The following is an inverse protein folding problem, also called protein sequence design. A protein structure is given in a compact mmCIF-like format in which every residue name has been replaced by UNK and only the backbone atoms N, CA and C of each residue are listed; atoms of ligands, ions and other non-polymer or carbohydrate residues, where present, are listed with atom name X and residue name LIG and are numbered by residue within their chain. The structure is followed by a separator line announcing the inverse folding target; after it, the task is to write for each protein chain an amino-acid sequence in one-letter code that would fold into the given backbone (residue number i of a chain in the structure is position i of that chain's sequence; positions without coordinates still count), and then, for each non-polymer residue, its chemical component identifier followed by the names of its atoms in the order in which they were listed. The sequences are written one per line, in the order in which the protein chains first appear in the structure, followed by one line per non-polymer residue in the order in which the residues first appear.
data_IF_863255704280
#
_entry.id   IF_863255704280
#
_cell.length_a   1.000
_cell.length_b   1.000
_cell.length_c   1.000
_cell.angle_alpha   90.00
_cell.angle_beta   90.00
_cell.angle_gamma   90.00
#
_symmetry.space_group_name_H-M   'P 1'
#
loop_
_entity.id
_entity.type
_entity.pdbx_description
1 polymer ?
#
# COMPACT_ATOMS: atom_id res chain seq x y z
N UNK A 1 17.65 5.18 -12.40
CA UNK A 1 16.43 5.18 -11.55
C UNK A 1 15.93 3.39 -11.58
N UNK A 2 16.02 3.70 -9.94
CA UNK A 2 15.94 2.32 -9.63
C UNK A 2 14.44 1.55 -9.71
N UNK A 3 13.78 1.32 -10.15
CA UNK A 3 12.67 0.55 -10.66
C UNK A 3 12.26 -0.23 -8.60
N UNK A 4 11.76 0.56 -7.65
CA UNK A 4 11.18 -0.03 -6.46
C UNK A 4 10.63 -1.30 -7.12
N UNK A 5 10.79 -2.26 -7.05
CA UNK A 5 9.71 -3.10 -6.98
C UNK A 5 8.96 -3.47 -5.81
N UNK A 6 7.70 -3.19 -6.06
CA UNK A 6 6.23 -3.39 -4.78
C UNK A 6 6.38 -4.61 -4.80
N UNK A 7 6.90 -4.86 -3.21
CA UNK A 7 6.18 -6.14 -2.84
C UNK A 7 4.58 -6.14 -3.01
N UNK A 8 4.13 -7.11 -3.72
CA UNK A 8 2.52 -7.19 -3.48
C UNK A 8 1.99 -7.27 -2.18
N UNK A 9 2.05 -6.35 -1.72
CA UNK A 9 1.48 -6.38 0.02
C UNK A 9 0.09 -5.16 -0.37
N UNK A 10 -1.04 -5.40 0.60
CA UNK A 10 -1.85 -3.91 -0.16
C UNK A 10 -1.45 -2.97 0.38
N UNK A 11 -1.34 -1.75 -0.43
CA UNK A 11 -1.26 -0.24 -0.30
C UNK A 11 -1.51 -0.14 1.44
N UNK A 12 -2.80 -0.19 1.80
CA UNK A 12 -2.80 -0.14 3.69
C UNK A 12 -2.50 -0.74 4.28
N UNK A 13 -1.64 -2.04 4.59
CA UNK A 13 -0.82 -3.03 5.26
C UNK A 13 0.56 -2.59 5.06
N UNK A 14 0.80 -1.96 4.03
CA UNK A 14 1.82 -1.32 3.51
C UNK A 14 2.44 0.05 4.11
N UNK A 15 1.44 0.84 4.23
CA UNK A 15 1.10 1.99 5.10
C UNK A 15 1.41 1.97 6.44
N UNK A 16 0.23 0.94 6.72
CA UNK A 16 0.61 0.18 8.40
C UNK A 16 1.74 0.30 8.79
N UNK A 17 2.76 -0.80 8.29
CA UNK A 17 4.21 -1.21 8.66
C UNK A 17 5.20 0.07 8.61
N UNK A 18 4.89 0.27 7.72
CA UNK A 18 5.61 2.17 7.45
C UNK A 18 5.78 2.64 8.75
N UNK A 19 4.30 3.16 9.05
CA UNK A 19 3.92 4.09 10.22
C UNK A 19 4.39 3.17 11.62
N UNK A 20 4.16 2.09 11.69
CA UNK A 20 4.71 1.26 12.88
C UNK A 20 6.26 1.39 13.05
N UNK A 21 7.24 1.54 11.76
CA UNK A 21 8.40 1.67 11.84
C UNK A 21 8.84 3.12 12.30
N UNK A 22 8.18 3.92 11.70
CA UNK A 22 8.51 5.34 12.15
C UNK A 22 7.81 5.65 13.71
N UNK A 23 7.01 4.85 14.18
CA UNK A 23 6.68 5.11 15.66
C UNK A 23 7.74 4.58 16.57
N UNK A 24 8.50 3.32 15.68
CA UNK A 24 9.51 2.79 16.53
C UNK A 24 10.43 3.47 16.57
N UNK A 25 11.04 4.16 15.24
CA UNK A 25 12.28 5.00 14.92
C UNK A 25 12.25 6.32 16.20
N UNK A 26 11.13 7.23 16.16
CA UNK A 26 11.07 7.94 17.29
C UNK A 26 10.96 7.45 18.97
N UNK A 27 10.56 6.47 18.90
CA UNK A 27 10.80 5.59 20.19
C UNK A 27 11.67 5.40 20.78
N UNK A 28 12.91 4.61 19.86
CA UNK A 28 14.34 4.84 19.73
C UNK A 28 15.37 5.94 19.90
N UNK A 29 14.74 7.04 19.06
CA UNK A 29 15.25 7.89 19.11
C UNK A 29 15.43 8.76 20.96
N UNK A 30 13.85 9.10 21.19
CA UNK A 30 14.08 9.65 22.25
C UNK A 30 14.89 8.92 23.23
N UNK A 31 14.91 7.62 23.68
CA UNK A 31 15.67 6.84 24.30
C UNK A 31 17.23 7.41 23.71
N UNK A 32 17.35 7.77 22.70
CA UNK A 32 18.97 7.64 22.04
C UNK A 32 19.54 6.56 21.42
N UNK A 33 18.70 5.71 21.22
CA UNK A 33 19.41 3.98 21.20
C UNK A 33 20.03 3.83 19.70
N UNK A 34 20.98 2.73 19.75
CA UNK A 34 21.35 2.56 18.84
C UNK A 34 20.37 2.28 17.32
N UNK A 35 20.49 1.96 15.57
CA UNK A 35 19.48 1.60 15.17
C UNK A 35 20.83 1.31 13.50
N UNK A 36 20.21 0.35 13.05
CA UNK A 36 21.30 -0.07 11.67
C UNK A 36 21.41 -1.62 12.25
N UNK A 37 22.56 -1.87 13.04
CA UNK A 37 22.77 -2.88 13.83
C UNK A 37 23.08 -2.71 15.68
N UNK A 38 22.91 -3.91 16.25
CA UNK A 38 22.52 -4.46 17.16
C UNK A 38 23.90 -4.01 18.60
N UNK A 39 23.61 -3.36 19.39
CA UNK A 39 24.99 -2.81 19.88
C UNK A 39 25.84 -4.39 20.48
N UNK A 40 25.32 -5.36 21.03
CA UNK A 40 25.89 -6.61 21.38
C UNK A 40 26.48 -7.19 20.95
N UNK A 41 26.55 -7.62 19.27
CA UNK A 41 26.91 -8.12 18.23
C UNK A 41 26.91 -8.05 16.68
N UNK A 42 27.02 -6.88 16.45
CA UNK A 42 26.88 -6.10 15.18
C UNK A 42 25.75 -7.03 14.24
N UNK A 43 24.48 -7.65 14.33
CA UNK A 43 23.86 -8.23 13.82
C UNK A 43 22.76 -6.91 13.33
N UNK A 44 22.57 -6.56 12.01
CA UNK A 44 21.76 -6.15 11.39
C UNK A 44 19.97 -6.20 12.44
N UNK A 45 19.83 -4.79 12.40
CA UNK A 45 18.66 -5.20 13.43
C UNK A 45 17.22 -4.78 12.81
N UNK A 46 15.94 -4.39 12.99
CA UNK A 46 14.52 -4.69 12.44
C UNK A 46 14.44 -3.68 11.33
N UNK A 47 15.23 -2.45 11.68
CA UNK A 47 14.85 -1.33 10.99
C UNK A 47 15.70 -1.33 9.64
N UNK A 48 16.75 -2.21 9.87
CA UNK A 48 18.11 -1.98 9.06
C UNK A 48 17.05 -3.32 7.76
N UNK A 49 16.61 -4.40 8.07
CA UNK A 49 15.92 -5.44 8.14
C UNK A 49 14.67 -4.76 6.90
N UNK A 50 13.94 -4.29 7.29
CA UNK A 50 12.76 -3.48 6.55
C UNK A 50 12.89 -2.60 5.55
N UNK A 51 14.05 -1.87 5.81
CA UNK A 51 14.67 -0.86 4.51
C UNK A 51 15.04 -1.74 3.60
N UNK A 52 16.10 -2.25 4.11
CA UNK A 52 16.45 -3.63 2.75
C UNK A 52 15.45 -3.75 1.63
N UNK A 53 14.45 -4.94 2.48
CA UNK A 53 13.18 -5.92 1.54
C UNK A 53 12.94 -4.83 0.63
N UNK A 54 12.86 -3.89 1.14
CA UNK A 54 11.96 -2.51 0.51
C UNK A 54 13.08 -1.43 -0.64
N UNK A 55 14.41 -1.93 -0.62
CA UNK A 55 15.36 -1.44 -1.31
C UNK A 55 15.61 0.21 -0.96
N UNK A 56 15.11 0.49 0.44
CA UNK A 56 15.07 1.59 0.27
C UNK A 56 16.16 2.40 1.53
N UNK A 57 16.72 3.41 0.99
CA UNK A 57 18.23 4.15 1.75
C UNK A 57 18.13 4.63 3.14
N UNK A 58 18.95 3.58 3.89
CA UNK A 58 19.04 3.54 5.02
C UNK A 58 19.95 4.80 5.85
N UNK A 59 19.69 5.34 7.16
CA UNK A 59 21.04 6.38 7.64
C UNK A 59 20.79 5.51 8.88
N UNK A 60 22.75 4.89 9.40
CA UNK A 60 22.56 4.21 10.00
C UNK A 60 23.04 5.18 11.70
N UNK A 61 22.50 4.78 12.95
CA UNK A 61 23.28 5.35 13.85
C UNK A 61 23.68 4.69 14.90
N UNK A 62 24.79 4.13 14.95
CA UNK A 62 25.84 3.16 15.94
C UNK A 62 26.20 3.75 17.01
N UNK A 63 26.30 3.14 18.22
CA UNK A 63 27.08 3.41 19.67
C UNK A 63 27.60 2.47 20.03
N UNK A 64 28.82 1.58 20.08
CA UNK A 64 29.22 0.61 20.24
C UNK A 64 30.57 0.27 20.94
N UNK A 65 31.01 -0.38 21.66
CA UNK A 65 32.64 -0.96 22.28
C UNK A 65 33.46 -0.19 21.22
N UNK A 66 33.62 1.24 21.47
CA UNK A 66 34.61 2.22 20.28
C UNK A 66 34.50 2.61 19.24
N UNK A 67 33.21 1.78 18.72
CA UNK A 67 32.55 2.16 17.19
C UNK A 67 31.70 3.34 17.33
N UNK A 68 31.78 3.97 17.05
CA UNK A 68 30.65 5.39 16.30
C UNK A 68 30.16 5.37 14.54
N UNK A 69 29.36 5.26 14.07
CA UNK A 69 28.84 5.45 13.07
C UNK A 69 27.59 6.26 13.00
N UNK A 70 27.86 7.28 12.16
CA UNK A 70 26.27 8.11 11.79
C UNK A 70 26.38 9.41 12.94
N UNK A 71 25.01 9.91 12.67
CA UNK A 71 25.21 11.25 13.76
C UNK A 71 23.35 10.65 13.60
N UNK A 72 23.16 11.62 15.34
CA UNK A 72 21.36 11.80 15.63
C UNK A 72 20.71 12.22 14.50
N UNK A 73 20.66 12.76 13.07
CA UNK A 73 20.13 13.20 11.97
C UNK A 73 19.24 11.70 11.42
N UNK A 74 20.27 10.76 11.82
CA UNK A 74 19.93 9.63 10.57
C UNK A 74 18.21 8.82 11.32
N UNK A 75 17.79 9.15 12.35
CA UNK A 75 16.64 8.87 13.06
C UNK A 75 15.75 9.89 11.57
N UNK A 76 15.58 11.25 11.65
CA UNK A 76 14.55 12.04 11.09
C UNK A 76 15.16 11.20 9.89
N UNK A 77 16.09 11.33 9.18
CA UNK A 77 16.71 10.87 7.53
C UNK A 77 15.57 9.08 7.31
N UNK A 78 15.68 8.86 8.34
CA UNK A 78 14.93 7.62 8.15
C UNK A 78 13.22 7.78 8.05
N UNK A 79 12.84 8.99 9.11
CA UNK A 79 11.45 9.06 9.30
C UNK A 79 11.10 9.36 7.37
N UNK A 80 11.67 10.55 7.47
CA UNK A 80 12.14 11.15 5.86
C UNK A 80 11.28 10.46 4.89
N UNK A 81 12.23 9.21 4.69
CA UNK A 81 12.36 8.11 3.72
C UNK A 81 11.20 7.66 3.37
N UNK A 82 10.63 7.17 4.82
CA UNK A 82 9.30 6.23 5.00
C UNK A 82 8.25 7.23 4.89
N UNK A 83 7.93 8.09 5.33
CA UNK A 83 7.06 9.58 5.30
C UNK A 83 7.08 9.16 3.19
N UNK A 84 8.30 9.57 1.94
CA UNK A 84 8.63 9.85 1.17
C UNK A 84 7.51 8.35 0.87
N UNK A 85 8.06 7.33 1.13
CA UNK A 85 7.42 6.07 0.69
C UNK A 85 5.83 5.58 0.84
N UNK A 86 5.65 5.87 1.76
CA UNK A 86 4.08 6.40 2.01
C UNK A 86 3.12 7.14 1.38
N UNK A 87 3.95 8.35 0.75
CA UNK A 87 3.29 9.18 0.06
C UNK A 87 3.60 8.97 -1.55
N UNK A 88 4.23 7.73 -2.01
CA UNK A 88 4.83 6.98 -3.08
C UNK A 88 3.70 6.43 -3.16
N UNK A 89 3.58 5.39 -1.98
CA UNK A 89 2.40 4.20 -2.73
C UNK A 89 1.02 4.95 -2.45
N UNK A 90 0.85 5.81 -1.42
CA UNK A 90 -0.70 6.29 -1.70
C UNK A 90 -1.09 6.99 -3.03
N UNK A 91 -0.20 7.97 -3.66
CA UNK A 91 0.22 8.41 -5.05
C UNK A 91 -0.44 6.99 -6.10
N UNK A 92 0.14 6.20 -5.83
CA UNK A 92 -0.07 5.18 -6.68
C UNK A 92 -1.09 4.44 -6.76
N UNK A 93 -1.83 4.00 -5.69
CA UNK A 93 -2.98 3.37 -5.23
C UNK A 93 -4.08 4.21 -5.75
N UNK A 94 -3.66 5.36 -5.17
CA UNK A 94 -4.83 6.57 -6.02
C UNK A 94 -4.90 6.45 -7.75
N UNK A 95 -3.82 6.79 -8.15
CA UNK A 95 -3.76 6.49 -9.86
C UNK A 95 -4.82 5.59 -10.41
N UNK A 96 -4.59 3.90 -9.67
CA UNK A 96 -5.12 2.94 -9.98
C UNK A 96 -6.42 2.88 -9.57
N UNK A 97 -7.07 3.34 -8.64
CA UNK A 97 -8.38 3.37 -8.11
C UNK A 97 -9.46 4.24 -8.99
N UNK A 98 -8.46 5.87 -9.05
CA UNK A 98 -9.28 6.36 -10.11
C UNK A 98 -9.38 5.73 -11.52
N UNK A 99 -8.56 5.38 -12.24
CA UNK A 99 -8.82 4.24 -13.35
C UNK A 99 -9.66 3.27 -13.13
N UNK A 100 -9.76 2.57 -12.39
CA UNK A 100 -11.31 1.72 -12.19
C UNK A 100 -12.14 2.19 -11.78
N UNK A 101 -12.45 3.46 -11.34
CA UNK A 101 -13.77 4.35 -11.08
C UNK A 101 -13.82 4.95 -12.81
N UNK A 102 -13.15 5.10 -13.47
CA UNK A 102 -13.22 5.93 -14.81
C UNK A 102 -13.65 4.51 -15.64
N UNK A 103 -13.13 3.57 -15.51
CA UNK A 103 -13.82 2.12 -15.80
C UNK A 103 -14.52 2.00 -15.90
N UNK A 104 -15.37 1.81 -14.90
CA UNK A 104 -17.25 1.91 -14.12
C UNK A 104 -17.72 2.81 -14.45
N UNK A 105 -17.74 4.08 -14.84
CA UNK A 105 -18.47 5.17 -14.82
C UNK A 105 -18.41 4.75 -16.64
N UNK A 106 -17.11 4.58 -17.13
CA UNK A 106 -17.53 3.96 -18.87
C UNK A 106 -18.54 3.12 -18.97
N UNK A 107 -18.60 1.56 -18.30
CA UNK A 107 -19.57 0.68 -18.36
C UNK A 107 -20.84 1.18 -17.80
N UNK A 108 -20.83 1.73 -16.72
CA UNK A 108 -22.59 2.46 -16.73
C UNK A 108 -23.21 3.30 -17.72
N UNK A 109 -22.44 3.92 -18.14
CA UNK A 109 -22.84 4.72 -19.42
C UNK A 109 -23.29 3.96 -20.87
N UNK A 110 -22.28 2.77 -21.01
CA UNK A 110 -23.03 1.64 -21.81
C UNK A 110 -23.84 0.23 -21.04
N UNK A 111 -24.05 0.80 -20.02
CA UNK A 111 -25.01 -0.45 -19.26
C UNK A 111 -24.15 -1.30 -19.70
N UNK A 112 -23.17 -1.74 -19.13
CA UNK A 112 -22.66 -3.37 -19.42
C UNK A 112 -22.73 -4.29 -18.10
N UNK A 113 -22.13 -5.49 -17.94
CA UNK A 113 -22.17 -6.45 -17.03
C UNK A 113 -20.89 -5.99 -16.30
N UNK A 114 -20.28 -5.94 -15.01
CA UNK A 114 -19.32 -5.99 -13.90
C UNK A 114 -19.85 -6.85 -12.99
N UNK A 115 -18.29 -7.77 -12.39
CA UNK A 115 -18.17 -8.63 -12.07
C UNK A 115 -18.17 -10.04 -12.78
N UNK A 116 -19.17 -10.14 -13.51
CA UNK A 116 -18.90 -11.13 -14.62
C UNK A 116 -19.13 -10.89 -16.51
N UNK A 117 -18.50 -11.40 -17.10
CA UNK A 117 -18.14 -10.95 -18.26
C UNK A 117 -19.78 -11.27 -19.36
N UNK A 118 -20.51 -10.14 -19.61
CA UNK A 118 -21.64 -10.78 -20.05
C UNK A 118 -21.52 -11.80 -21.38
N UNK A 119 -20.72 -12.44 -22.24
CA UNK A 119 -20.75 -13.41 -23.09
C UNK A 119 -20.24 -15.08 -22.84
N UNK A 120 -18.91 -14.88 -20.99
CA UNK A 120 -18.62 -15.70 -21.29
C UNK A 120 -18.92 -16.08 -19.52
N UNK A 121 -19.65 -15.20 -18.54
CA UNK A 121 -19.76 -15.50 -17.01
C UNK A 121 -18.21 -15.56 -16.94
N UNK A 122 -16.94 -15.15 -17.01
CA UNK A 122 -15.66 -15.40 -16.17
C UNK A 122 -15.92 -13.89 -15.30
N UNK A 123 -14.75 -14.07 -14.32
CA UNK A 123 -14.49 -12.69 -13.96
C UNK A 123 -13.84 -11.65 -14.69
N UNK A 124 -14.80 -10.59 -14.26
CA UNK A 124 -14.00 -9.43 -15.19
C UNK A 124 -12.74 -8.79 -14.42
N UNK A 125 -11.79 -7.77 -14.56
CA UNK A 125 -11.10 -7.74 -14.04
C UNK A 125 -10.86 -6.52 -12.93
N UNK A 126 -12.30 -5.95 -12.58
CA UNK A 126 -12.92 -5.32 -11.23
C UNK A 126 -12.67 -6.37 -10.06
N UNK A 127 -12.89 -7.65 -10.32
CA UNK A 127 -13.13 -8.57 -9.23
C UNK A 127 -11.55 -8.60 -8.65
N UNK A 128 -10.34 -9.40 -9.15
CA UNK A 128 -9.26 -9.47 -8.46
C UNK A 128 -8.74 -7.55 -7.54
N UNK A 129 -9.11 -6.55 -8.27
CA UNK A 129 -8.85 -5.15 -7.95
C UNK A 129 -9.42 -5.15 -6.97
N UNK A 130 -10.73 -5.44 -6.34
CA UNK A 130 -11.44 -5.33 -5.33
C UNK A 130 -11.18 -6.19 -3.92
N UNK A 131 -10.80 -7.21 -4.50
CA UNK A 131 -10.43 -8.06 -3.94
C UNK A 131 -9.38 -8.37 -2.93
N UNK A 132 -7.97 -8.15 -3.63
CA UNK A 132 -6.89 -7.84 -3.07
C UNK A 132 -6.54 -6.49 -2.56
N UNK A 133 -7.49 -5.56 -2.31
CA UNK A 133 -8.00 -4.44 -1.46
C UNK A 133 -8.60 -4.99 -0.18
N UNK A 134 -9.24 -5.81 -0.18
CA UNK A 134 -10.06 -6.10 0.38
C UNK A 134 -11.90 -5.06 0.94
N UNK A 135 -11.93 -4.68 -0.23
CA UNK A 135 -13.02 -3.93 -0.50
C UNK A 135 -14.34 -4.62 -1.09
N UNK A 136 -15.96 -4.57 -0.89
CA UNK A 136 -16.59 -5.06 -0.93
C UNK A 136 -16.92 -5.20 -2.49
N UNK A 137 -17.55 -5.58 -3.01
CA UNK A 137 -17.98 -5.27 -4.80
C UNK A 137 -19.00 -5.61 -4.63
N UNK A 138 -20.05 -5.07 -5.47
CA UNK A 138 -21.48 -5.37 -5.99
C UNK A 138 -21.45 -5.25 -7.99
N UNK A 139 -22.10 -6.61 -7.88
CA UNK A 139 -22.14 -7.40 -9.15
C UNK A 139 -23.26 -6.91 -9.90
N UNK A 140 -23.35 -6.68 -10.98
CA UNK A 140 -24.54 -6.54 -12.27
C UNK A 140 -24.04 -7.36 -12.96
N UNK A 141 -25.25 -8.16 -14.06
CA UNK A 141 -24.90 -8.85 -14.75
C UNK A 141 -26.08 -9.03 -15.42
N UNK A 142 -26.31 -9.32 -16.37
CA UNK A 142 -27.78 -9.27 -17.10
C UNK A 142 -27.28 -10.19 -18.42
N UNK A 143 -27.07 -11.45 -18.49
CA UNK A 143 -27.23 -12.25 -19.74
C UNK A 143 -27.85 -13.53 -19.65
N UNK A 144 -28.19 -14.21 -20.70
CA UNK A 144 -28.22 -15.66 -20.72
C UNK A 144 -29.20 -16.37 -19.86
N UNK A 145 -30.14 -15.41 -19.50
CA UNK A 145 -31.14 -15.97 -18.54
C UNK A 145 -30.47 -15.83 -16.75
N UNK A 146 -29.32 -15.24 -16.62
CA UNK A 146 -29.35 -15.16 -15.39
C UNK A 146 -29.36 -13.47 -15.46
N UNK A 147 -29.51 -13.22 -14.43
CA UNK A 147 -29.84 -11.28 -13.79
C UNK A 147 -29.51 -11.57 -12.39
N UNK A 148 -28.38 -10.47 -12.17
CA UNK A 148 -27.57 -10.52 -10.94
C UNK A 148 -27.43 -9.14 -10.45
N UNK A 149 -28.08 -8.24 -9.37
CA UNK A 149 -28.17 -6.97 -8.62
C UNK A 149 -28.75 -6.06 -9.96
N UNK A 150 -28.75 -4.70 -9.46
CA UNK A 150 -29.11 -3.94 -9.85
C UNK A 150 -28.45 -2.99 -10.51
N UNK A 151 -28.51 -1.53 -11.31
CA UNK A 151 -27.67 -0.76 -11.91
C UNK A 151 -26.76 0.02 -10.66
N UNK A 152 -27.66 -0.05 -9.87
CA UNK A 152 -27.23 0.78 -8.11
C UNK A 152 -25.77 -0.05 -7.95
N UNK A 153 -25.06 -1.23 -8.84
CA UNK A 153 -23.39 -1.99 -8.50
C UNK A 153 -22.52 -0.41 -8.52
N UNK A 154 -22.92 0.26 -9.48
CA UNK A 154 -21.84 0.95 -10.54
C UNK A 154 -21.41 1.80 -9.23
N UNK A 155 -22.36 2.73 -8.50
CA UNK A 155 -22.59 3.64 -7.63
C UNK A 155 -21.71 2.79 -6.04
N UNK A 156 -22.42 1.69 -5.80
CA UNK A 156 -21.96 1.10 -4.54
C UNK A 156 -20.56 0.86 -4.88
N UNK A 157 -20.10 0.26 -5.72
CA UNK A 157 -18.66 0.17 -5.94
C UNK A 157 -17.51 1.06 -6.20
N UNK A 158 -18.10 2.36 -6.71
CA UNK A 158 -17.35 3.74 -7.00
C UNK A 158 -17.33 4.08 -5.28
N UNK A 159 -18.32 4.34 -4.69
CA UNK A 159 -18.18 5.01 -3.30
C UNK A 159 -17.46 3.75 -2.29
N UNK A 160 -17.10 2.77 -2.43
CA UNK A 160 -16.44 1.69 -1.83
C UNK A 160 -15.07 1.96 -2.20
N UNK A 161 -14.65 2.15 -3.23
CA UNK A 161 -13.50 2.60 -3.33
C UNK A 161 -12.69 4.16 -3.31
N UNK A 162 -14.39 4.97 -2.89
CA UNK A 162 -13.96 6.42 -2.36
C UNK A 162 -13.61 6.31 -1.20
N UNK A 163 -14.20 5.66 0.20
CA UNK A 163 -14.09 4.76 0.88
C UNK A 163 -13.09 4.78 1.27
N UNK A 164 -12.18 3.43 0.58
CA UNK A 164 -11.02 2.72 0.51
C UNK A 164 -9.87 4.09 0.64
N UNK A 165 -9.90 4.61 -0.90
CA UNK A 165 -8.85 5.81 -0.85
C UNK A 165 -8.62 6.96 0.53
N UNK A 166 -10.07 7.32 1.47
CA UNK A 166 -10.03 7.76 2.37
C UNK A 166 -8.96 7.10 3.72
N UNK A 167 -9.31 6.26 3.16
CA UNK A 167 -8.72 5.11 4.84
C UNK A 167 -7.32 4.84 4.67
N UNK A 168 -6.45 5.49 3.84
CA UNK A 168 -5.57 4.71 3.16
C UNK A 168 -4.29 5.83 3.82
#
# INVERSE_FOLDING_TARGET
MSQITAVNVPAKKEIEASNSIISQLKDYQSKNWAIGLNGDNLAPDGFLAFFTERRLPFAYYVRSQGVSVGEPSAYQINIDTLNHYVALIRSSEGLAVHGVITQLNHYKSQNWAIGLNGSTLQPDDFLPFFDTRGVPFAYYVRSGGVELGTPAAYENNIKALQQYLSSL
#
